data_IF_484688130085
#
_entry.id   IF_484688130085
#
_cell.length_a   1.000
_cell.length_b   1.000
_cell.length_c   1.000
_cell.angle_alpha   90.00
_cell.angle_beta   90.00
_cell.angle_gamma   90.00
#
_symmetry.space_group_name_H-M   'P 1'
#
loop_
_entity.id
_entity.type
_entity.pdbx_description
1 polymer ?
#
# COMPACT_ATOMS: atom_id res chain seq x y z
N UNK A 1 -1.37 -0.79 -20.06
CA UNK A 1 -0.33 0.24 -20.30
C UNK A 1 -0.18 1.48 -18.68
N UNK A 2 -1.11 1.97 -18.61
CA UNK A 2 -0.94 3.32 -17.60
C UNK A 2 -0.40 3.35 -16.18
N UNK A 3 -1.12 2.29 -15.96
CA UNK A 3 -0.91 1.99 -14.35
C UNK A 3 0.77 1.51 -14.20
N UNK A 4 1.37 0.64 -15.12
CA UNK A 4 3.02 0.27 -15.28
C UNK A 4 3.53 1.38 -15.59
N UNK A 5 3.23 2.37 -16.12
CA UNK A 5 3.86 3.83 -16.56
C UNK A 5 4.08 4.69 -15.14
N UNK A 6 2.93 4.47 -14.45
CA UNK A 6 2.47 5.31 -13.12
C UNK A 6 4.09 4.57 -12.34
N UNK A 7 4.05 3.33 -11.99
CA UNK A 7 4.55 2.28 -11.04
C UNK A 7 6.06 2.66 -12.02
N UNK A 8 6.40 3.13 -12.84
CA UNK A 8 8.41 3.09 -13.28
C UNK A 8 8.08 4.22 -12.72
N UNK A 9 7.38 5.53 -13.37
CA UNK A 9 8.09 6.75 -12.58
C UNK A 9 7.77 7.09 -11.26
N UNK A 10 7.29 6.52 -10.68
CA UNK A 10 7.35 6.28 -8.75
C UNK A 10 8.42 5.71 -8.57
N UNK A 11 9.06 4.63 -8.81
CA UNK A 11 9.83 4.20 -8.34
C UNK A 11 11.37 4.47 -9.42
N UNK A 12 11.63 5.18 -10.18
CA UNK A 12 12.59 5.60 -11.25
C UNK A 12 14.04 5.89 -9.88
N UNK A 13 13.25 7.40 -9.25
CA UNK A 13 14.76 7.85 -7.95
C UNK A 13 14.57 6.95 -6.76
N UNK A 14 13.96 5.57 -6.92
CA UNK A 14 14.41 5.03 -5.75
C UNK A 14 13.88 5.02 -4.24
N UNK A 15 12.64 5.75 -3.90
CA UNK A 15 11.95 6.03 -2.95
C UNK A 15 12.34 5.74 -1.74
N UNK A 16 12.55 6.07 -0.67
CA UNK A 16 12.51 5.47 0.65
C UNK A 16 11.25 5.83 1.41
N UNK A 17 10.09 5.83 0.63
CA UNK A 17 8.77 5.65 0.94
C UNK A 17 8.23 5.74 -0.12
N UNK A 18 7.15 4.88 -0.19
CA UNK A 18 6.35 4.40 -1.22
C UNK A 18 5.21 4.01 -0.68
N UNK A 19 3.69 4.81 -1.64
CA UNK A 19 2.37 5.03 -0.95
C UNK A 19 1.47 4.57 -1.93
N UNK A 20 0.59 3.58 -1.89
CA UNK A 20 -0.31 3.36 -2.89
C UNK A 20 -1.31 2.99 -2.24
N UNK A 21 -2.82 3.42 -2.99
CA UNK A 21 -3.36 3.66 -2.83
C UNK A 21 -4.75 2.42 -4.02
N UNK A 22 -5.41 1.80 -3.35
CA UNK A 22 -5.88 0.41 -4.14
C UNK A 22 -5.05 0.13 -5.17
N UNK A 23 -3.46 -0.60 -4.73
CA UNK A 23 -2.41 -0.84 -5.99
C UNK A 23 -2.79 -1.65 -7.11
N UNK A 24 -3.97 -2.85 -6.20
CA UNK A 24 -4.11 -3.72 -7.56
C UNK A 24 -5.51 -3.36 -8.04
N UNK A 25 -6.29 -2.61 -7.81
CA UNK A 25 -7.70 -1.90 -8.27
C UNK A 25 -7.55 -1.87 -9.78
N UNK A 26 -8.74 -2.66 -10.59
CA UNK A 26 -8.51 -3.03 -11.91
C UNK A 26 -7.52 -3.39 -12.78
N UNK A 27 -6.71 -4.11 -12.44
CA UNK A 27 -5.62 -5.23 -12.83
C UNK A 27 -6.18 -6.36 -13.14
N UNK A 28 -4.99 -7.08 -14.19
CA UNK A 28 -4.80 -8.64 -14.34
C UNK A 28 -4.38 -8.97 -13.52
N UNK A 29 -4.19 -10.30 -13.56
CA UNK A 29 -3.53 -10.94 -12.58
C UNK A 29 -1.72 -10.89 -12.93
N UNK A 30 -1.40 -10.94 -13.89
CA UNK A 30 -0.25 -10.05 -14.66
C UNK A 30 0.13 -9.34 -13.66
N UNK A 31 -0.66 -7.76 -13.42
CA UNK A 31 -0.67 -6.75 -13.16
C UNK A 31 -1.10 -6.91 -11.80
N UNK A 32 -1.38 -7.70 -11.25
CA UNK A 32 -1.89 -7.74 -9.74
C UNK A 32 0.01 -8.41 -9.26
N UNK A 33 0.47 -9.57 -9.99
CA UNK A 33 1.67 -10.53 -10.06
C UNK A 33 2.87 -9.05 -9.51
N UNK A 34 2.51 -8.00 -10.64
CA UNK A 34 3.60 -7.16 -10.67
C UNK A 34 3.58 -5.95 -9.18
N UNK A 35 2.77 -5.98 -8.70
CA UNK A 35 2.41 -4.86 -7.79
C UNK A 35 3.29 -5.83 -6.48
N UNK A 36 2.70 -7.14 -6.30
CA UNK A 36 3.44 -8.08 -5.43
C UNK A 36 5.50 -8.06 -5.42
N UNK A 37 5.64 -7.86 -6.58
CA UNK A 37 7.00 -7.95 -6.59
C UNK A 37 7.68 -6.51 -6.14
N UNK A 38 6.83 -5.53 -6.72
CA UNK A 38 7.15 -4.02 -6.48
C UNK A 38 7.05 -4.16 -4.76
N UNK A 39 6.04 -4.39 -4.07
CA UNK A 39 6.00 -4.26 -2.96
C UNK A 39 7.07 -5.46 -2.52
N UNK A 40 7.34 -6.13 -2.56
CA UNK A 40 8.40 -7.10 -1.63
C UNK A 40 9.59 -6.50 -2.09
N UNK A 41 9.81 -5.91 -3.27
CA UNK A 41 11.13 -5.30 -3.55
C UNK A 41 11.30 -3.72 -2.50
N UNK A 42 10.15 -3.33 -2.59
CA UNK A 42 10.02 -1.62 -1.88
C UNK A 42 10.40 -2.15 -0.48
N UNK A 43 9.81 -3.23 0.48
CA UNK A 43 10.03 -3.34 1.70
C UNK A 43 11.21 -3.75 2.15
N UNK A 44 12.54 -4.31 1.23
CA UNK A 44 14.21 -4.90 0.97
C UNK A 44 14.52 -2.93 1.71
N UNK A 45 14.29 -2.03 0.63
CA UNK A 45 15.20 -1.08 0.87
C UNK A 45 14.38 0.38 1.61
N UNK A 46 13.16 0.39 1.44
CA UNK A 46 12.54 1.76 2.33
C UNK A 46 10.85 1.35 2.94
N UNK A 47 10.21 1.98 3.48
CA UNK A 47 8.56 1.89 3.42
C UNK A 47 7.52 1.67 2.68
N UNK A 48 6.95 1.32 2.65
CA UNK A 48 5.27 0.81 2.07
C UNK A 48 4.29 1.09 3.07
N UNK A 49 3.65 2.01 2.34
CA UNK A 49 2.70 2.63 2.88
C UNK A 49 1.28 1.55 1.98
N UNK A 50 0.11 1.06 2.11
CA UNK A 50 -0.70 0.75 1.20
C UNK A 50 -2.09 1.25 2.11
N UNK A 51 -2.64 1.67 1.42
CA UNK A 51 -4.34 2.28 1.27
C UNK A 51 -5.04 1.61 0.79
N UNK A 52 -6.05 0.85 1.77
CA UNK A 52 -6.95 -0.84 0.87
C UNK A 52 -8.23 -0.49 1.64
N UNK A 53 -9.24 -1.12 0.71
CA UNK A 53 -10.36 -1.82 1.45
C UNK A 53 -10.40 -3.86 1.08
N UNK A 54 -9.38 -3.84 0.31
CA UNK A 54 -9.40 -5.29 0.32
C UNK A 54 -8.34 -6.10 0.95
N UNK A 55 -9.14 -6.84 1.19
CA UNK A 55 -8.19 -7.63 1.94
C UNK A 55 -6.72 -8.58 1.91
N UNK A 56 -6.86 -8.84 0.59
CA UNK A 56 -5.81 -9.59 -0.34
C UNK A 56 -4.60 -8.74 -0.38
N UNK A 57 -4.76 -7.69 -0.64
CA UNK A 57 -3.93 -6.21 -0.63
C UNK A 57 -2.62 -6.47 0.80
N UNK A 58 -3.63 -6.77 2.13
CA UNK A 58 -2.87 -6.40 3.46
C UNK A 58 -1.44 -7.62 3.63
N UNK A 59 -1.70 -8.35 2.65
CA UNK A 59 -0.57 -9.64 2.78
C UNK A 59 0.40 -8.93 2.18
N UNK A 60 0.57 -8.07 1.37
CA UNK A 60 1.95 -6.96 1.50
C UNK A 60 2.43 -6.35 2.41
N UNK A 61 1.53 -6.27 3.23
CA UNK A 61 2.10 -5.15 4.62
C UNK A 61 2.34 -5.81 5.87
N UNK A 62 3.43 -5.87 6.64
CA UNK A 62 3.81 -6.19 7.81
C UNK A 62 3.37 -6.01 9.15
N UNK A 63 2.42 -4.61 8.99
CA UNK A 63 1.41 -4.24 9.91
C UNK A 63 0.83 -3.45 8.83
N UNK A 64 -0.53 -3.80 10.32
CA UNK A 64 -2.10 -3.17 9.63
C UNK A 64 -2.68 -2.44 10.64
N UNK A 65 -3.31 -1.42 10.18
CA UNK A 65 -3.73 -0.04 10.73
C UNK A 65 -5.39 -0.29 10.41
N UNK A 66 -6.34 -0.39 11.32
CA UNK A 66 -7.95 -0.27 11.14
C UNK A 66 -7.90 1.75 11.45
N UNK A 67 -8.33 1.55 11.06
CA UNK A 67 -9.04 3.51 10.52
C UNK A 67 -9.98 3.77 11.43
N UNK A 68 -11.03 2.45 11.44
CA UNK A 68 -11.88 3.08 12.21
C UNK A 68 -11.92 2.72 13.36
N UNK A 69 -11.15 1.76 14.27
CA UNK A 69 -10.75 1.35 15.34
C UNK A 69 -10.01 2.58 15.68
N UNK A 70 -8.91 2.87 15.24
CA UNK A 70 -8.10 4.32 15.48
C UNK A 70 -8.97 5.60 15.72
N UNK A 71 -10.03 5.85 15.05
CA UNK A 71 -10.83 6.73 15.13
C UNK A 71 -11.86 6.95 16.30
N UNK A 72 -11.94 5.48 16.93
CA UNK A 72 -12.72 5.45 18.03
C UNK A 72 -12.04 5.46 19.28
N UNK A 73 -11.06 4.84 19.42
CA UNK A 73 -9.74 4.87 20.04
C UNK A 73 -9.14 6.34 20.63
N UNK A 74 -8.85 7.20 19.26
CA UNK A 74 -8.67 8.89 19.67
C UNK A 74 -9.73 9.22 20.33
N UNK A 75 -10.91 9.46 20.04
CA UNK A 75 -12.13 9.80 20.25
C UNK A 75 -12.14 9.85 22.12
N UNK A 76 -12.09 8.29 22.28
CA UNK A 76 -12.35 7.75 23.48
C UNK A 76 -11.52 8.57 24.54
N UNK A 77 -9.96 9.11 24.09
CA UNK A 77 -9.08 9.31 24.93
C UNK A 77 -9.49 11.04 24.89
N UNK A 78 -10.02 11.60 24.13
CA UNK A 78 -10.53 13.58 24.33
C UNK A 78 -11.25 13.62 25.58
N UNK A 79 -12.63 12.54 25.00
CA UNK A 79 -13.87 12.61 26.09
C UNK A 79 -13.18 12.43 27.60
N UNK A 80 -11.66 12.03 28.26
CA UNK A 80 -11.21 12.17 29.27
C UNK A 80 -10.82 13.51 29.88
#
# INVERSE_FOLDING_TARGET
MKQRLKYACALLHEPILLILDEPTSNLDIEGVEMVWAIAEEQKKKGILIVATNEPEELQMCDDVINLDELKQRVRNQIVK
#
